data_IF_543495555625
#
_entry.id   IF_543495555625
#
_cell.length_a   1.000
_cell.length_b   1.000
_cell.length_c   1.000
_cell.angle_alpha   90.00
_cell.angle_beta   90.00
_cell.angle_gamma   90.00
#
_symmetry.space_group_name_H-M   'P 1'
#
loop_
_entity.id
_entity.type
_entity.pdbx_description
1 polymer ?
#
# COMPACT_ATOMS: atom_id res chain seq x y z
N UNK A 1 4.14 14.51 16.56
CA UNK A 1 3.23 14.99 15.12
C UNK A 1 2.47 13.86 14.69
N UNK A 2 1.02 14.10 14.83
CA UNK A 2 0.34 13.27 13.86
C UNK A 2 0.81 12.76 12.39
N UNK A 3 0.80 11.71 12.01
CA UNK A 3 0.83 11.36 10.76
C UNK A 3 -0.10 11.73 9.59
N UNK A 4 0.15 12.73 8.34
CA UNK A 4 -1.11 13.58 7.82
C UNK A 4 -1.81 12.74 7.13
N UNK A 5 -1.56 11.37 7.01
CA UNK A 5 -1.98 10.23 6.60
C UNK A 5 -3.78 9.99 6.84
N UNK A 6 -2.78 9.48 8.16
CA UNK A 6 -4.36 9.69 9.23
C UNK A 6 -5.41 10.31 9.42
N UNK A 7 -4.64 11.33 9.49
CA UNK A 7 -5.75 12.83 9.68
C UNK A 7 -6.89 12.74 8.31
N UNK A 8 -5.97 12.80 6.73
CA UNK A 8 -6.48 12.60 5.64
C UNK A 8 -7.62 11.26 5.56
N UNK A 9 -7.17 10.25 6.27
CA UNK A 9 -7.98 8.56 6.18
C UNK A 9 -9.42 8.88 7.20
N UNK A 10 -9.08 9.98 8.64
CA UNK A 10 -9.98 10.33 9.37
C UNK A 10 -11.15 11.06 8.73
N UNK A 11 -10.95 12.70 8.04
CA UNK A 11 -11.56 13.16 7.34
C UNK A 11 -12.07 12.56 6.09
N UNK A 12 -11.44 11.78 5.73
CA UNK A 12 -12.19 11.17 4.45
C UNK A 12 -13.42 10.34 5.02
N UNK A 13 -13.23 9.62 6.00
CA UNK A 13 -14.10 8.25 6.04
C UNK A 13 -15.26 9.08 7.25
N UNK A 14 -14.72 9.89 7.51
CA UNK A 14 -16.35 11.20 8.47
C UNK A 14 -17.19 11.46 7.33
N UNK A 15 -16.64 11.67 6.30
CA UNK A 15 -17.14 12.86 5.05
C UNK A 15 -18.53 11.82 4.77
N UNK A 16 -17.92 10.43 4.79
CA UNK A 16 -19.49 9.56 4.30
C UNK A 16 -20.20 9.12 5.78
N UNK A 17 -20.06 10.14 6.56
CA UNK A 17 -21.31 9.43 7.80
C UNK A 17 -22.39 10.64 7.92
N UNK A 18 -23.51 10.24 8.68
CA UNK A 18 -24.90 10.86 8.70
C UNK A 18 -24.70 12.08 9.04
N UNK A 19 -23.76 11.83 10.01
CA UNK A 19 -23.33 13.52 11.30
C UNK A 19 -22.86 14.60 10.27
N UNK A 20 -21.26 13.91 9.52
CA UNK A 20 -21.00 14.67 8.64
C UNK A 20 -22.05 15.20 7.53
N UNK A 21 -23.26 14.58 6.83
CA UNK A 21 -24.29 14.78 6.10
C UNK A 21 -24.86 16.53 7.09
N UNK A 22 -24.78 16.24 8.18
CA UNK A 22 -25.45 16.94 9.19
C UNK A 22 -25.17 18.15 9.11
N UNK A 23 -23.76 17.88 8.45
CA UNK A 23 -23.00 19.68 9.01
C UNK A 23 -21.94 19.30 10.26
N UNK A 24 -22.04 18.19 11.03
CA UNK A 24 -20.87 17.95 12.02
C UNK A 24 -19.46 17.98 11.48
N UNK A 25 -18.73 18.40 12.14
CA UNK A 25 -17.27 18.30 11.27
C UNK A 25 -16.78 16.93 12.40
N UNK A 26 -15.17 16.22 12.29
CA UNK A 26 -15.13 14.98 13.17
C UNK A 26 -14.93 15.76 14.51
N UNK A 27 -13.75 17.15 15.09
CA UNK A 27 -13.35 17.48 15.65
C UNK A 27 -14.73 17.52 16.78
N UNK A 28 -15.78 18.60 16.14
CA UNK A 28 -17.18 18.82 16.57
C UNK A 28 -17.43 17.49 17.39
N UNK A 29 -17.74 16.97 16.86
CA UNK A 29 -18.22 15.21 17.15
C UNK A 29 -17.60 14.34 18.47
N UNK A 30 -16.41 14.46 18.19
CA UNK A 30 -15.11 13.71 19.02
C UNK A 30 -15.40 14.60 20.33
N UNK A 31 -15.40 15.91 20.27
CA UNK A 31 -15.00 17.19 21.55
C UNK A 31 -16.87 16.85 22.18
N UNK A 32 -17.92 16.43 21.50
CA UNK A 32 -19.24 16.23 22.15
C UNK A 32 -19.10 14.44 22.75
N UNK A 33 -18.71 13.69 22.24
CA UNK A 33 -18.81 12.08 22.41
C UNK A 33 -17.00 11.79 21.79
N UNK A 34 -16.68 11.52 22.32
CA UNK A 34 -14.70 11.69 23.20
C UNK A 34 -14.75 9.90 22.91
N UNK A 35 -16.12 9.45 23.48
CA UNK A 35 -15.40 8.00 23.27
C UNK A 35 -16.11 7.29 22.06
N UNK A 36 -17.00 7.79 21.59
CA UNK A 36 -17.35 7.19 19.93
C UNK A 36 -16.72 7.86 19.09
N UNK A 37 -16.37 9.36 19.10
CA UNK A 37 -15.27 9.42 18.08
C UNK A 37 -13.32 9.25 18.70
N UNK A 38 -13.17 8.32 19.63
CA UNK A 38 -11.77 7.83 19.76
C UNK A 38 -12.30 6.36 18.99
N UNK A 39 -13.30 5.40 19.62
CA UNK A 39 -13.59 3.94 18.63
C UNK A 39 -13.63 4.44 17.38
N UNK A 40 -14.18 5.70 16.74
CA UNK A 40 -13.95 5.93 15.35
C UNK A 40 -12.48 5.86 14.82
N UNK A 41 -11.46 6.77 15.48
CA UNK A 41 -10.52 7.40 14.84
C UNK A 41 -9.93 5.72 15.03
N UNK A 42 -9.71 4.88 16.10
CA UNK A 42 -9.24 3.81 15.94
C UNK A 42 -9.39 2.58 14.75
N UNK A 43 -10.67 2.55 14.53
CA UNK A 43 -10.98 1.65 13.61
C UNK A 43 -10.35 2.08 12.20
N UNK A 44 -10.27 3.27 11.94
CA UNK A 44 -9.38 3.52 10.65
C UNK A 44 -8.04 3.55 10.81
N UNK A 45 -7.29 3.84 11.77
CA UNK A 45 -5.87 3.05 12.61
C UNK A 45 -5.72 1.93 11.68
N UNK A 46 -6.90 0.86 12.81
CA UNK A 46 -6.80 -0.50 12.54
C UNK A 46 -6.84 -0.91 10.82
N UNK A 47 -7.64 -0.44 9.94
CA UNK A 47 -7.80 -0.16 8.59
C UNK A 47 -6.32 0.03 8.00
N UNK A 48 -5.88 0.90 8.04
CA UNK A 48 -4.79 1.36 7.61
C UNK A 48 -3.67 0.96 7.75
N UNK A 49 -3.34 0.03 9.32
CA UNK A 49 -2.60 -0.97 9.38
C UNK A 49 -2.35 -2.40 8.99
N UNK A 50 -3.70 -2.85 8.33
CA UNK A 50 -4.12 -3.68 7.58
C UNK A 50 -3.81 -3.54 6.48
N UNK A 51 -3.98 -2.73 5.65
CA UNK A 51 -3.72 -2.30 4.35
C UNK A 51 -2.22 -2.32 3.77
N UNK A 52 -1.17 -1.73 4.48
CA UNK A 52 0.13 -1.59 4.81
C UNK A 52 0.41 -3.00 4.95
N UNK A 53 0.10 -3.60 5.86
CA UNK A 53 0.31 -5.43 5.83
C UNK A 53 0.33 -6.20 4.56
N UNK A 54 -0.68 -5.30 3.80
CA UNK A 54 -1.12 -6.17 2.52
C UNK A 54 0.44 -5.77 1.50
N UNK A 55 0.80 -4.61 1.47
CA UNK A 55 1.76 -4.15 0.69
C UNK A 55 3.20 -4.82 1.35
N UNK A 56 3.24 -4.92 2.42
CA UNK A 56 4.61 -5.52 2.86
C UNK A 56 4.58 -7.13 2.45
N UNK A 57 3.74 -7.82 2.42
CA UNK A 57 3.36 -9.53 1.99
C UNK A 57 3.82 -9.68 0.04
N UNK A 58 3.08 -8.60 -0.37
CA UNK A 58 3.48 -8.42 -1.64
C UNK A 58 4.78 -8.15 -2.19
N UNK A 59 5.92 -9.00 -1.88
CA UNK A 59 7.52 -8.89 -2.10
C UNK A 59 7.08 -9.21 -4.10
N UNK A 60 7.59 -8.85 -4.61
CA UNK A 60 7.94 -9.80 -6.06
C UNK A 60 9.07 -10.80 -6.07
N UNK A 61 8.39 -12.11 -5.93
CA UNK A 61 9.35 -13.03 -5.99
C UNK A 61 10.02 -13.02 -7.50
N UNK A 62 11.41 -12.56 -7.20
CA UNK A 62 12.63 -12.52 -8.04
C UNK A 62 12.77 -13.95 -8.47
N UNK A 63 11.61 -13.90 -10.09
CA UNK A 63 11.78 -15.20 -10.88
C UNK A 63 13.78 -15.54 -11.36
N UNK A 64 14.08 -16.06 -10.86
CA UNK A 64 15.52 -16.37 -11.27
C UNK A 64 15.51 -17.12 -12.48
N UNK A 65 15.30 -16.54 -13.49
CA UNK A 65 15.78 -17.16 -14.66
C UNK A 65 17.14 -17.60 -14.68
N UNK A 66 17.28 -18.97 -15.14
CA UNK A 66 18.74 -19.63 -15.29
C UNK A 66 19.24 -19.38 -16.46
N UNK A 67 20.38 -18.95 -16.65
CA UNK A 67 20.97 -18.18 -17.77
C UNK A 67 21.49 -20.03 -18.71
N UNK A 68 21.13 -19.94 -19.98
CA UNK A 68 21.34 -20.96 -20.42
C UNK A 68 22.88 -20.66 -21.14
N UNK A 69 23.62 -21.43 -20.76
CA UNK A 69 24.87 -21.22 -21.61
C UNK A 69 24.54 -22.26 -23.03
N UNK A 70 24.70 -21.18 -24.21
CA UNK A 70 24.55 -22.06 -25.46
C UNK A 70 25.90 -22.32 -25.75
N UNK A 71 26.54 -23.33 -25.34
CA UNK A 71 28.25 -23.39 -25.31
C UNK A 71 28.04 -24.26 -26.93
N UNK A 72 27.41 -23.64 -27.89
CA UNK A 72 27.32 -24.01 -29.55
C UNK A 72 28.53 -23.71 -30.35
N UNK A 73 29.71 -24.80 -30.76
CA UNK A 73 30.63 -24.16 -31.44
C UNK A 73 30.53 -23.90 -32.70
N UNK A 74 30.69 -22.49 -32.41
CA UNK A 74 30.59 -21.50 -33.98
C UNK A 74 31.70 -22.37 -34.81
N UNK A 75 31.37 -22.91 -36.39
CA UNK A 75 31.99 -23.62 -36.95
C UNK A 75 33.38 -23.06 -37.37
N UNK A 76 34.28 -23.04 -37.58
CA UNK A 76 35.49 -21.96 -37.69
C UNK A 76 35.45 -22.43 -39.77
N UNK A 77 35.49 -21.17 -40.36
CA UNK A 77 35.71 -21.04 -41.63
C UNK A 77 36.72 -21.78 -42.04
N UNK A 78 36.60 -22.78 -42.77
CA UNK A 78 37.74 -23.46 -43.33
C UNK A 78 38.73 -22.99 -43.93
N UNK A 79 39.45 -22.15 -44.05
CA UNK A 79 41.03 -21.65 -44.73
C UNK A 79 41.22 -22.76 -45.48
N UNK A 80 40.77 -22.17 -47.03
CA UNK A 80 41.57 -23.45 -48.62
C UNK A 80 42.22 -22.36 -48.56
N UNK A 81 44.01 -23.35 -48.02
CA UNK A 81 45.41 -22.89 -48.92
C UNK A 81 45.36 -23.39 -50.09
N UNK A 82 45.94 -23.11 -51.10
CA UNK A 82 46.14 -23.57 -52.38
C UNK A 82 47.42 -23.80 -52.30
#
# INVERSE_FOLDING_TARGET
>A
MTDPRIEAAVDAAWSHTTQFASGETFDQYSKRKPYEGGEFRKSILAALAAADAVVAGTSPETIIIPEVRNDRPIPGKGGVDG
#
